data_IF_018003076520
#
_entry.id   IF_018003076520
#
_cell.length_a   1.000
_cell.length_b   1.000
_cell.length_c   1.000
_cell.angle_alpha   90.00
_cell.angle_beta   90.00
_cell.angle_gamma   90.00
#
_symmetry.space_group_name_H-M   'P 1'
#
loop_
_entity.id
_entity.type
_entity.pdbx_description
1 polymer ?
#
# COMPACT_ATOMS: atom_id res chain seq x y z
N UNK A 1 12.38 35.20 -9.57
CA UNK A 1 13.18 34.28 -9.09
C UNK A 1 13.03 33.82 -7.67
N UNK A 2 11.62 34.08 -6.92
CA UNK A 2 11.24 33.33 -5.77
C UNK A 2 10.04 32.61 -6.49
N UNK A 3 9.53 32.43 -7.34
CA UNK A 3 8.22 31.65 -7.78
C UNK A 3 8.55 30.04 -8.09
N UNK A 4 9.63 29.71 -8.41
CA UNK A 4 9.98 28.20 -8.61
C UNK A 4 10.80 27.63 -7.44
N UNK A 5 10.71 27.83 -6.49
CA UNK A 5 10.46 27.25 -5.42
C UNK A 5 9.89 26.19 -4.81
N UNK A 6 8.25 26.92 -5.33
CA UNK A 6 7.41 26.24 -4.33
C UNK A 6 7.21 25.00 -5.13
N UNK A 7 7.83 24.38 -6.30
CA UNK A 7 6.88 23.32 -7.14
C UNK A 7 7.16 22.17 -6.55
N UNK A 8 8.23 21.90 -5.14
CA UNK A 8 8.98 20.50 -4.55
C UNK A 8 8.12 19.77 -3.24
N UNK A 9 7.01 20.55 -2.91
CA UNK A 9 6.28 20.07 -2.29
C UNK A 9 5.29 18.64 -2.23
N UNK A 10 5.10 18.14 -3.19
CA UNK A 10 4.41 16.73 -3.14
C UNK A 10 4.54 16.40 -4.55
N UNK A 11 5.61 15.50 -5.19
CA UNK A 11 5.80 14.98 -6.21
C UNK A 11 4.87 13.80 -6.75
N UNK A 12 4.19 13.10 -5.66
CA UNK A 12 3.16 11.98 -6.18
C UNK A 12 2.03 12.86 -5.66
N UNK A 13 1.70 13.71 -5.96
CA UNK A 13 0.51 14.42 -6.58
C UNK A 13 0.33 14.55 -7.88
N UNK A 14 1.82 15.00 -8.52
CA UNK A 14 2.23 15.83 -9.60
C UNK A 14 1.94 14.51 -10.66
N UNK A 15 3.23 13.60 -10.08
CA UNK A 15 3.24 12.29 -10.82
C UNK A 15 1.39 11.55 -10.95
N UNK A 16 0.99 12.02 -9.81
CA UNK A 16 -0.62 11.25 -9.98
C UNK A 16 -1.32 12.01 -11.42
N UNK A 17 -1.27 13.23 -11.00
CA UNK A 17 -2.02 14.05 -11.90
C UNK A 17 -1.42 13.82 -12.82
N UNK A 18 -0.29 13.82 -13.13
CA UNK A 18 0.22 13.17 -14.94
C UNK A 18 -0.09 11.98 -15.12
N UNK A 19 -0.41 11.14 -14.42
CA UNK A 19 -0.46 10.19 -14.98
C UNK A 19 -1.76 10.08 -15.33
N UNK A 20 -2.80 10.03 -14.36
CA UNK A 20 -4.19 10.49 -14.50
C UNK A 20 -4.42 11.00 -15.88
N UNK A 21 -3.86 12.47 -16.26
CA UNK A 21 -4.11 12.80 -17.91
C UNK A 21 -3.71 11.68 -18.79
N UNK A 22 -2.11 11.26 -18.43
CA UNK A 22 -2.55 9.94 -19.75
C UNK A 22 -3.13 9.11 -19.59
N UNK A 23 -3.80 8.65 -18.56
CA UNK A 23 -4.49 7.40 -18.89
C UNK A 23 -5.87 7.92 -19.68
N UNK A 24 -6.34 9.37 -18.97
CA UNK A 24 -7.65 9.97 -19.93
C UNK A 24 -7.20 10.22 -21.73
N UNK A 25 -6.11 10.97 -21.86
CA UNK A 25 -5.68 10.66 -23.29
C UNK A 25 -5.79 9.41 -23.98
N UNK A 26 -5.23 8.56 -23.18
CA UNK A 26 -5.18 7.14 -23.73
C UNK A 26 -6.72 6.13 -23.59
N UNK A 27 -7.46 6.66 -22.98
CA UNK A 27 -9.20 6.52 -23.27
C UNK A 27 -9.62 7.02 -23.86
N UNK A 28 -9.31 8.35 -24.47
CA UNK A 28 -9.83 9.20 -25.47
C UNK A 28 -9.03 8.07 -26.99
N UNK A 29 -7.96 7.95 -26.46
CA UNK A 29 -7.28 7.64 -27.81
C UNK A 29 -7.82 5.99 -28.45
N UNK A 30 -7.96 5.38 -27.33
CA UNK A 30 -8.96 3.77 -27.51
C UNK A 30 -10.31 4.34 -28.01
N UNK A 31 -10.70 4.96 -27.58
CA UNK A 31 -11.98 5.05 -27.43
C UNK A 31 -12.01 6.03 -29.26
N UNK A 32 -11.30 6.48 -29.69
CA UNK A 32 -11.00 7.02 -31.53
C UNK A 32 -10.21 5.99 -32.30
N UNK A 33 -9.92 4.56 -31.83
CA UNK A 33 -9.58 4.03 -32.41
C UNK A 33 -10.76 2.43 -32.32
N UNK A 34 -11.40 2.54 -31.31
CA UNK A 34 -12.86 1.81 -31.28
C UNK A 34 -13.89 2.40 -31.99
N UNK A 35 -13.99 3.87 -32.11
CA UNK A 35 -14.83 4.25 -33.62
C UNK A 35 -14.77 3.73 -34.65
N UNK A 36 -12.75 4.13 -34.92
CA UNK A 36 -12.54 4.34 -36.02
C UNK A 36 -12.65 2.01 -36.79
N UNK A 37 -12.63 1.19 -35.46
CA UNK A 37 -12.80 0.18 -36.01
C UNK A 37 -14.26 -0.48 -36.07
N UNK A 38 -15.75 -0.08 -35.14
CA UNK A 38 -17.10 -0.16 -35.50
C UNK A 38 -17.23 0.41 -36.90
N UNK A 39 -16.83 0.63 -37.75
CA UNK A 39 -17.06 1.06 -39.26
C UNK A 39 -16.46 0.16 -40.25
N UNK A 40 -15.67 -0.95 -39.93
CA UNK A 40 -15.22 -2.26 -40.35
C UNK A 40 -15.22 -3.23 -39.13
N UNK A 41 -15.78 -4.46 -40.67
CA UNK A 41 -17.18 -5.65 -39.45
C UNK A 41 -16.15 -6.63 -38.21
N UNK A 42 -17.15 -7.08 -37.17
CA UNK A 42 -16.32 -8.24 -37.10
C UNK A 42 -15.58 -9.22 -37.32
N UNK A 43 -15.00 -9.66 -36.36
CA UNK A 43 -14.88 -10.90 -35.92
C UNK A 43 -13.49 -11.24 -35.10
N UNK A 44 -13.39 -11.16 -33.38
CA UNK A 44 -13.01 -11.93 -33.04
C UNK A 44 -13.81 -12.43 -31.26
N UNK A 45 -13.98 -13.33 -30.99
CA UNK A 45 -14.52 -13.49 -29.75
C UNK A 45 -13.51 -13.01 -28.85
N UNK A 46 -13.48 -12.14 -27.78
CA UNK A 46 -13.21 -11.75 -27.05
C UNK A 46 -13.34 -12.87 -25.65
N UNK A 47 -12.19 -13.13 -25.60
CA UNK A 47 -12.42 -14.01 -24.24
C UNK A 47 -13.40 -13.38 -23.16
N UNK A 48 -14.22 -13.91 -22.88
CA UNK A 48 -15.11 -13.29 -21.51
C UNK A 48 -14.24 -12.62 -20.66
N UNK A 49 -14.35 -11.34 -20.39
CA UNK A 49 -13.91 -10.42 -19.29
C UNK A 49 -14.28 -10.36 -18.16
N UNK A 50 -13.26 -11.37 -17.41
CA UNK A 50 -13.49 -11.37 -15.74
C UNK A 50 -14.55 -10.80 -15.36
N UNK A 51 -16.15 -10.42 -14.59
CA UNK A 51 -16.82 -10.31 -14.22
C UNK A 51 -16.40 -9.46 -13.15
N UNK A 52 -16.46 -8.15 -13.05
CA UNK A 52 -15.66 -7.47 -12.34
C UNK A 52 -17.09 -7.23 -10.95
N UNK A 53 -16.20 -8.24 -9.99
CA UNK A 53 -17.17 -8.44 -8.66
C UNK A 53 -17.60 -7.20 -7.74
N UNK A 54 -18.97 -7.56 -7.24
CA UNK A 54 -19.67 -6.65 -6.40
C UNK A 54 -18.55 -5.71 -5.20
N UNK A 55 -17.48 -6.73 -4.68
CA UNK A 55 -16.31 -6.47 -4.04
C UNK A 55 -15.69 -5.62 -4.41
N UNK A 56 -14.92 -5.45 -5.58
CA UNK A 56 -13.86 -4.80 -6.71
C UNK A 56 -14.56 -3.99 -6.52
N UNK A 57 -15.99 -3.56 -7.19
CA UNK A 57 -16.36 -2.25 -7.65
C UNK A 57 -16.72 -1.34 -6.32
N UNK A 58 -17.33 -2.05 -4.97
CA UNK A 58 -17.13 -1.13 -4.21
C UNK A 58 -15.47 -0.57 -3.38
N UNK A 59 -14.84 -1.47 -3.62
CA UNK A 59 -13.55 -0.69 -3.81
C UNK A 59 -12.67 0.69 -4.65
N UNK A 60 -13.13 -0.18 -5.20
CA UNK A 60 -13.56 1.19 -7.01
C UNK A 60 -13.92 2.77 -6.70
N UNK A 61 -14.81 2.22 -5.95
CA UNK A 61 -15.56 3.21 -5.44
C UNK A 61 -15.36 4.17 -4.08
N UNK A 62 -14.86 3.29 -2.96
CA UNK A 62 -13.96 3.69 -2.30
C UNK A 62 -12.54 4.50 -2.61
N UNK A 63 -11.88 3.89 -3.31
CA UNK A 63 -10.70 4.52 -4.11
C UNK A 63 -10.86 6.03 -4.80
N UNK A 64 -12.47 6.46 -4.82
CA UNK A 64 -12.69 7.49 -5.87
C UNK A 64 -12.80 8.74 -4.73
N UNK A 65 -13.05 8.33 -3.61
CA UNK A 65 -13.27 9.36 -2.55
C UNK A 65 -11.65 9.54 -2.25
N UNK A 66 -10.92 8.68 -2.38
CA UNK A 66 -9.21 9.38 -2.45
C UNK A 66 -8.75 9.93 -3.26
N UNK A 67 -8.93 9.74 -4.82
CA UNK A 67 -8.03 10.12 -5.41
C UNK A 67 -8.72 11.02 -6.75
N UNK A 68 -10.56 11.15 -6.28
CA UNK A 68 -11.15 12.67 -7.15
C UNK A 68 -10.95 13.95 -6.54
N UNK A 69 -10.33 14.23 -5.85
CA UNK A 69 -10.51 15.63 -5.26
C UNK A 69 -9.12 16.52 -5.76
N UNK A 70 -9.08 16.67 -7.02
CA UNK A 70 -8.03 17.67 -7.36
C UNK A 70 -7.81 19.16 -6.32
N UNK A 71 -6.79 19.43 -6.08
CA UNK A 71 -6.58 20.82 -5.63
C UNK A 71 -7.15 20.77 -4.32
N UNK A 72 -7.29 20.01 -3.38
CA UNK A 72 -6.95 19.80 -1.76
C UNK A 72 -5.87 20.28 -1.07
N UNK A 73 -5.91 21.15 -0.11
CA UNK A 73 -5.01 21.19 0.65
C UNK A 73 -4.38 20.66 1.42
N UNK A 74 -3.19 19.92 1.55
CA UNK A 74 -2.58 18.60 2.11
C UNK A 74 -3.03 18.87 3.78
N UNK A 75 -2.82 19.88 4.30
CA UNK A 75 -3.64 19.79 5.55
C UNK A 75 -5.10 19.41 6.34
N UNK A 76 -5.60 19.46 4.94
CA UNK A 76 -7.00 19.32 5.18
C UNK A 76 -7.26 17.56 4.37
N UNK A 77 -5.94 16.93 3.61
CA UNK A 77 -6.47 15.74 3.17
C UNK A 77 -6.95 14.74 3.95
N UNK A 78 -6.58 14.43 5.81
CA UNK A 78 -6.76 13.74 6.59
C UNK A 78 -8.51 13.59 6.43
N UNK A 79 -8.79 14.79 6.51
CA UNK A 79 -10.50 14.98 6.87
C UNK A 79 -11.12 14.81 5.84
N UNK A 80 -10.94 15.39 4.67
CA UNK A 80 -11.29 15.79 3.13
C UNK A 80 -11.35 14.33 2.51
N UNK A 81 -10.51 13.77 2.68
CA UNK A 81 -10.13 12.51 2.09
C UNK A 81 -10.13 11.14 2.63
N UNK A 82 -8.73 11.16 3.64
CA UNK A 82 -8.59 9.85 4.12
C UNK A 82 -9.97 9.22 5.07
N UNK A 83 -10.50 10.03 6.05
CA UNK A 83 -11.33 9.71 6.70
C UNK A 83 -12.74 9.47 6.06
N UNK A 84 -13.21 9.78 5.10
CA UNK A 84 -14.22 9.53 3.88
C UNK A 84 -13.48 7.88 3.78
N UNK A 85 -12.97 7.61 3.11
CA UNK A 85 -11.93 6.68 2.18
C UNK A 85 -11.92 5.61 3.46
N UNK A 86 -11.31 6.00 4.96
CA UNK A 86 -11.24 4.70 5.53
C UNK A 86 -12.91 4.33 5.66
N UNK A 87 -13.45 5.09 6.20
CA UNK A 87 -15.30 4.95 6.81
C UNK A 87 -16.32 4.03 5.51
N UNK A 88 -15.39 4.03 4.19
CA UNK A 88 -16.55 3.59 3.09
C UNK A 88 -15.39 2.38 3.08
N UNK A 89 -14.26 1.84 3.32
CA UNK A 89 -13.70 0.87 4.04
C UNK A 89 -14.47 -0.24 5.01
N UNK A 90 -14.51 0.73 6.22
CA UNK A 90 -14.97 0.20 7.10
C UNK A 90 -16.49 -0.62 6.68
N UNK A 91 -17.13 0.20 5.86
CA UNK A 91 -18.89 -0.05 5.64
C UNK A 91 -18.65 -1.70 4.92
N UNK A 92 -17.49 -1.37 3.66
CA UNK A 92 -17.55 -2.80 2.64
C UNK A 92 -16.41 -3.91 3.44
N UNK A 93 -15.79 -4.13 4.43
CA UNK A 93 -15.52 -4.82 5.65
C UNK A 93 -16.35 -5.21 6.00
N UNK A 94 -17.44 -4.29 6.53
CA UNK A 94 -18.35 -4.86 7.04
C UNK A 94 -19.53 -6.18 6.33
N UNK A 95 -19.67 -6.33 5.42
CA UNK A 95 -20.03 -6.89 4.26
C UNK A 95 -19.66 -7.87 4.20
N UNK A 96 -17.59 -7.65 4.11
CA UNK A 96 -17.45 -8.62 3.35
C UNK A 96 -15.91 -9.19 4.28
N UNK A 97 -16.11 -9.33 5.39
CA UNK A 97 -15.11 -9.71 6.65
C UNK A 97 -14.18 -10.92 6.99
N UNK A 98 -14.60 -11.68 5.82
CA UNK A 98 -13.42 -12.87 5.23
C UNK A 98 -12.89 -12.44 4.30
N UNK A 99 -12.76 -11.62 3.50
CA UNK A 99 -12.37 -11.04 2.22
C UNK A 99 -10.76 -10.71 2.71
N UNK A 100 -9.72 -10.90 2.33
CA UNK A 100 -8.35 -10.74 2.75
C UNK A 100 -7.77 -9.39 2.31
N UNK A 101 -8.54 -9.45 1.05
CA UNK A 101 -7.92 -7.97 0.11
C UNK A 101 -8.67 -6.63 1.05
N UNK A 102 -9.91 -7.03 1.08
CA UNK A 102 -11.14 -6.16 1.89
C UNK A 102 -10.69 -5.71 3.03
N UNK A 103 -10.21 -6.49 3.95
CA UNK A 103 -9.58 -6.96 5.69
C UNK A 103 -8.26 -5.58 5.02
N UNK A 104 -7.38 -6.07 4.14
CA UNK A 104 -6.16 -5.51 3.90
C UNK A 104 -6.41 -4.22 3.85
N UNK A 105 -7.12 -3.42 2.74
CA UNK A 105 -7.33 -2.22 2.24
C UNK A 105 -8.17 -1.25 3.67
N UNK A 106 -8.80 -1.83 4.17
CA UNK A 106 -9.17 -1.18 5.65
C UNK A 106 -8.47 -1.24 6.45
N UNK A 107 -7.60 -1.98 6.81
CA UNK A 107 -6.56 -1.63 8.12
C UNK A 107 -5.63 -0.84 7.46
N UNK A 108 -4.88 -1.05 6.12
CA UNK A 108 -4.11 -0.02 5.44
C UNK A 108 -4.72 1.75 5.79
N UNK A 109 -5.76 1.54 5.07
CA UNK A 109 -6.23 2.93 5.51
C UNK A 109 -6.28 3.50 6.77
N UNK A 110 -6.49 2.69 7.95
CA UNK A 110 -6.79 3.18 9.55
C UNK A 110 -5.20 3.52 9.55
N UNK A 111 -4.54 2.65 9.32
CA UNK A 111 -2.59 2.85 9.86
C UNK A 111 -2.23 4.38 9.12
N UNK A 112 -2.33 4.94 8.07
CA UNK A 112 -2.40 5.71 7.31
C UNK A 112 -2.78 6.66 8.00
N UNK A 113 -4.14 7.04 8.52
CA UNK A 113 -4.45 7.97 9.22
C UNK A 113 -3.42 8.22 10.76
N UNK A 114 -3.31 6.95 11.35
CA UNK A 114 -2.45 6.76 12.83
C UNK A 114 -0.97 6.43 12.02
N UNK A 115 -0.73 7.12 11.19
CA UNK A 115 1.04 7.05 10.67
C UNK A 115 1.79 7.28 11.77
N UNK A 116 3.33 6.65 12.59
CA UNK A 116 3.87 6.57 13.40
C UNK A 116 2.90 7.29 15.24
N UNK A 117 1.76 6.57 15.36
CA UNK A 117 1.24 7.40 16.51
C UNK A 117 0.02 6.52 16.57
N UNK A 118 0.57 4.81 16.78
CA UNK A 118 0.03 3.79 16.97
C UNK A 118 -0.16 3.59 18.23
N UNK A 119 1.06 3.64 19.14
CA UNK A 119 1.17 3.29 20.37
C UNK A 119 1.89 3.82 21.46
N UNK A 120 1.47 4.45 22.85
CA UNK A 120 2.21 5.34 23.33
C UNK A 120 3.52 4.62 24.35
N UNK A 121 4.73 4.95 23.59
CA UNK A 121 5.82 5.05 24.31
C UNK A 121 5.66 5.26 25.86
N UNK A 122 6.53 4.27 26.77
CA UNK A 122 6.72 2.73 26.84
C UNK A 122 5.93 2.01 26.92
N UNK A 123 4.27 3.04 27.57
CA UNK A 123 3.28 1.80 28.17
C UNK A 123 2.67 1.09 26.71
N UNK A 124 2.75 0.85 25.74
CA UNK A 124 2.45 0.47 24.73
C UNK A 124 0.69 0.57 24.66
N UNK A 125 0.40 1.60 25.30
CA UNK A 125 -1.50 2.05 25.11
C UNK A 125 -1.68 2.42 23.78
N UNK A 126 -2.69 2.00 23.23
CA UNK A 126 -3.17 2.67 22.04
C UNK A 126 -3.34 3.84 21.90
N UNK A 127 -3.12 4.79 21.08
CA UNK A 127 -3.41 5.97 21.40
C UNK A 127 -4.51 6.43 20.33
N UNK A 128 -5.44 5.76 19.45
CA UNK A 128 -6.47 5.84 19.12
C UNK A 128 -7.42 4.67 19.04
N UNK A 129 -8.59 5.08 19.27
CA UNK A 129 -9.61 3.93 18.87
C UNK A 129 -9.78 2.30 17.59
N UNK A 130 -8.70 3.63 16.67
CA UNK A 130 -8.51 2.81 15.34
C UNK A 130 -7.52 1.74 15.55
N UNK A 131 -6.83 1.95 16.51
CA UNK A 131 -5.62 0.86 16.71
C UNK A 131 -6.07 -0.40 17.15
N UNK A 132 -7.39 -0.51 17.70
CA UNK A 132 -7.79 -1.30 18.74
C UNK A 132 -8.43 -1.99 17.55
N UNK A 133 -9.45 -1.23 16.13
CA UNK A 133 -9.90 -1.56 15.16
C UNK A 133 -9.32 -2.58 15.00
N UNK A 134 -7.66 -2.15 13.89
CA UNK A 134 -7.06 -2.49 13.14
C UNK A 134 -6.53 -4.05 13.64
N UNK A 135 -5.91 -4.02 15.03
CA UNK A 135 -5.27 -5.42 15.75
C UNK A 135 -6.37 -5.97 15.80
N UNK A 136 -7.50 -5.83 16.03
CA UNK A 136 -8.66 -6.80 15.68
C UNK A 136 -8.97 -7.66 14.27
N UNK A 137 -9.26 -6.77 13.13
CA UNK A 137 -8.96 -6.87 11.93
C UNK A 137 -7.69 -8.13 11.95
N UNK A 138 -6.65 -7.67 11.75
CA UNK A 138 -5.39 -8.28 11.33
C UNK A 138 -5.57 -9.66 12.16
N UNK A 139 -5.79 -9.61 13.87
CA UNK A 139 -5.54 -10.86 14.18
C UNK A 139 -6.88 -12.00 13.82
N UNK A 140 -7.72 -11.64 13.19
CA UNK A 140 -8.89 -12.39 12.40
C UNK A 140 -8.37 -12.82 11.21
N UNK A 141 -7.91 -12.11 10.57
CA UNK A 141 -7.59 -11.92 9.39
C UNK A 141 -6.60 -13.41 9.02
N UNK A 142 -5.25 -12.80 9.64
CA UNK A 142 -4.04 -14.16 9.78
C UNK A 142 -4.50 -15.41 10.35
N UNK A 143 -5.78 -15.78 10.97
CA UNK A 143 -6.00 -16.79 11.50
C UNK A 143 -6.46 -17.30 10.23
N UNK A 144 -6.91 -16.81 9.29
CA UNK A 144 -7.63 -17.65 8.23
C UNK A 144 -6.60 -17.52 6.62
N UNK A 145 -5.54 -16.57 6.58
CA UNK A 145 -5.19 -16.18 5.55
C UNK A 145 -3.58 -15.81 6.44
N UNK A 146 -2.84 -16.83 6.93
CA UNK A 146 -1.60 -16.48 7.47
C UNK A 146 -0.47 -15.84 6.71
N UNK A 147 -0.27 -16.15 5.96
CA UNK A 147 0.39 -15.86 4.54
C UNK A 147 0.23 -14.94 3.05
N UNK A 148 -0.49 -13.95 3.44
CA UNK A 148 -1.13 -12.88 2.85
C UNK A 148 -0.69 -11.84 2.91
N UNK A 149 0.60 -11.23 2.28
CA UNK A 149 1.50 -10.31 1.87
C UNK A 149 0.86 -9.15 2.75
N UNK A 150 0.04 -8.57 2.40
CA UNK A 150 -0.20 -7.10 2.92
C UNK A 150 -0.73 -7.14 4.32
N UNK A 151 -1.33 -8.15 4.56
CA UNK A 151 -1.77 -8.21 5.88
C UNK A 151 -0.97 -8.50 6.87
N UNK A 152 0.54 -9.41 6.39
CA UNK A 152 1.75 -9.54 7.25
C UNK A 152 2.38 -8.43 7.77
N UNK A 153 2.63 -7.76 6.51
CA UNK A 153 3.48 -6.24 6.51
C UNK A 153 2.56 -5.05 7.59
N UNK A 154 1.12 -5.11 7.00
CA UNK A 154 0.84 -4.64 8.14
C UNK A 154 0.36 -4.65 9.74
N UNK A 155 0.53 -6.24 9.53
CA UNK A 155 0.95 -7.01 11.36
C UNK A 155 2.14 -6.45 12.00
N UNK A 156 3.15 -6.79 11.34
CA UNK A 156 4.83 -5.89 11.59
C UNK A 156 4.63 -4.67 12.15
N UNK A 157 4.18 -3.75 10.93
CA UNK A 157 3.96 -2.56 11.35
C UNK A 157 2.99 -2.18 12.32
N UNK A 158 1.78 -2.77 12.80
CA UNK A 158 1.19 -3.28 14.23
C UNK A 158 2.09 -2.93 15.14
N UNK A 159 2.84 -4.35 15.03
CA UNK A 159 3.65 -4.56 16.54
C UNK A 159 5.18 -3.89 16.89
N UNK A 160 6.22 -3.52 15.82
CA UNK A 160 6.80 -2.89 15.85
C UNK A 160 6.84 -1.51 16.91
N UNK A 161 5.56 -0.61 16.72
CA UNK A 161 5.46 -0.25 17.61
C UNK A 161 4.78 0.07 19.20
N UNK A 162 4.46 -1.30 19.26
CA UNK A 162 3.53 -2.16 20.29
C UNK A 162 5.02 -2.62 21.46
N UNK A 163 3.84 -2.70 22.68
CA UNK A 163 5.00 -3.22 24.14
C UNK A 163 5.04 -4.51 23.52
N UNK A 164 4.89 -5.01 22.73
CA UNK A 164 5.63 -6.87 22.51
C UNK A 164 5.53 -7.17 21.13
N UNK A 165 6.23 -6.52 20.47
CA UNK A 165 6.93 -6.51 18.50
C UNK A 165 6.90 -8.14 18.50
N UNK A 166 7.69 -9.20 19.69
CA UNK A 166 7.64 -10.37 19.45
C UNK A 166 6.52 -11.26 18.66
N UNK A 167 5.50 -10.50 19.16
CA UNK A 167 3.86 -11.24 18.62
C UNK A 167 3.83 -11.18 16.81
N UNK A 168 4.75 -10.24 16.07
CA UNK A 168 4.56 -10.29 14.48
C UNK A 168 5.49 -11.60 14.12
N UNK A 169 6.29 -12.23 14.94
CA UNK A 169 7.51 -13.47 14.43
C UNK A 169 6.62 -13.97 13.45
N UNK A 170 5.46 -14.93 13.46
CA UNK A 170 4.83 -15.52 12.39
C UNK A 170 4.70 -15.29 11.35
N UNK A 171 3.82 -13.39 11.76
CA UNK A 171 4.10 -13.16 9.94
C UNK A 171 4.88 -12.66 9.41
N UNK A 172 6.13 -12.89 10.05
CA UNK A 172 7.43 -12.11 9.13
C UNK A 172 8.24 -13.11 7.91
N UNK A 173 7.96 -14.57 8.62
CA UNK A 173 8.53 -15.37 7.47
C UNK A 173 7.97 -15.76 5.75
N UNK A 174 6.32 -15.36 5.84
CA UNK A 174 6.04 -15.34 4.52
C UNK A 174 6.68 -14.21 3.65
N UNK A 175 6.76 -13.05 4.80
CA UNK A 175 7.41 -12.16 3.58
C UNK A 175 8.97 -12.02 2.96
N UNK A 176 9.86 -12.76 4.10
CA UNK A 176 10.68 -13.19 3.92
C UNK A 176 11.21 -14.20 2.60
N UNK A 177 10.30 -14.75 2.37
CA UNK A 177 10.06 -16.43 1.50
C UNK A 177 9.34 -16.32 0.15
N UNK A 178 8.02 -16.06 0.45
CA UNK A 178 7.23 -15.92 -0.97
C UNK A 178 7.17 -14.80 -1.71
N UNK A 179 8.38 -13.81 -1.25
CA UNK A 179 8.25 -12.51 -2.11
C UNK A 179 9.55 -11.95 -2.63
N UNK A 180 10.20 -12.83 -3.19
CA UNK A 180 11.77 -12.87 -3.37
C UNK A 180 12.58 -11.18 -4.28
N UNK A 181 11.28 -10.88 -4.86
CA UNK A 181 12.16 -9.50 -5.47
C UNK A 181 11.20 -8.66 -5.48
N UNK A 182 10.51 -8.59 -3.75
CA UNK A 182 10.03 -7.24 -3.27
C UNK A 182 10.82 -6.65 -2.05
N UNK A 183 11.86 -6.03 -2.77
CA UNK A 183 13.07 -6.16 -1.48
C UNK A 183 12.56 -5.34 -0.11
N UNK A 184 10.89 -4.26 -0.47
CA UNK A 184 10.56 -3.93 0.60
C UNK A 184 9.58 -5.02 1.43
N UNK A 185 9.04 -5.70 1.31
CA UNK A 185 8.40 -6.97 1.64
C UNK A 185 9.46 -7.92 2.70
N UNK A 186 10.66 -7.88 2.11
CA UNK A 186 11.74 -8.83 2.78
C UNK A 186 12.21 -7.82 3.81
N UNK A 187 12.74 -7.21 3.61
CA UNK A 187 13.22 -5.89 4.67
C UNK A 187 12.07 -5.92 5.96
N UNK A 188 10.60 -6.07 5.42
CA UNK A 188 9.78 -5.61 6.87
C UNK A 188 10.09 -6.23 8.31
N UNK A 189 10.36 -7.80 8.46
CA UNK A 189 10.75 -8.27 9.33
C UNK A 189 11.61 -7.47 9.89
N UNK A 190 12.94 -6.99 9.44
CA UNK A 190 13.82 -6.40 10.03
C UNK A 190 13.60 -5.62 11.53
N UNK A 191 12.59 -5.00 10.96
CA UNK A 191 12.21 -4.13 12.75
C UNK A 191 11.60 -4.77 13.47
N UNK A 192 10.95 -5.93 13.38
CA UNK A 192 10.92 -7.27 14.55
C UNK A 192 11.98 -7.74 15.20
N UNK A 193 12.72 -8.31 14.42
CA UNK A 193 14.30 -8.64 14.25
C UNK A 193 15.41 -8.09 15.24
N UNK A 194 15.25 -6.62 14.79
CA UNK A 194 16.32 -5.79 15.57
C UNK A 194 15.99 -5.72 17.28
N UNK A 195 14.35 -5.44 17.39
CA UNK A 195 13.37 -4.80 18.92
C UNK A 195 13.62 -6.49 19.45
N UNK A 196 13.43 -7.70 19.13
CA UNK A 196 13.95 -8.79 19.85
C UNK A 196 14.83 -8.88 19.74
N UNK A 197 16.25 -8.83 19.25
CA UNK A 197 17.56 -8.62 19.38
C UNK A 197 18.72 -9.81 18.82
N UNK A 198 17.51 -9.57 17.47
CA UNK A 198 18.08 -11.12 16.66
C UNK A 198 18.91 -10.34 15.36
N UNK A 199 20.02 -9.80 15.88
CA UNK A 199 20.63 -8.75 14.95
C UNK A 199 21.32 -9.76 13.68
N UNK A 200 21.51 -11.30 13.67
CA UNK A 200 21.95 -12.04 12.80
C UNK A 200 20.97 -11.98 11.75
N UNK A 201 19.47 -11.92 11.83
CA UNK A 201 18.45 -12.44 11.19
C UNK A 201 18.03 -10.72 10.66
N UNK A 202 18.74 -9.62 11.57
CA UNK A 202 18.39 -8.23 10.71
C UNK A 202 19.21 -7.94 9.90
N UNK A 203 20.77 -8.43 9.88
CA UNK A 203 21.32 -7.95 8.53
C UNK A 203 21.34 -8.77 7.21
N UNK A 204 20.97 -10.15 7.70
CA UNK A 204 20.43 -11.42 6.80
C UNK A 204 19.59 -10.80 5.83
N UNK A 205 18.24 -10.47 6.50
CA UNK A 205 17.41 -10.09 5.97
C UNK A 205 17.20 -8.62 4.82
N UNK A 206 18.28 -7.45 5.31
CA UNK A 206 18.36 -6.83 4.61
C UNK A 206 19.33 -6.48 3.64
N UNK A 207 20.05 -7.43 3.97
CA UNK A 207 21.05 -7.74 2.47
C UNK A 207 20.62 -8.71 1.37
N UNK A 208 19.37 -9.50 1.60
CA UNK A 208 18.71 -10.14 0.65
C UNK A 208 17.50 -8.81 0.38
N UNK A 209 16.98 -7.96 1.47
CA UNK A 209 15.92 -7.18 0.41
C UNK A 209 16.60 -5.93 -0.23
N UNK A 210 18.06 -5.71 -0.19
CA UNK A 210 19.09 -5.12 -1.22
C UNK A 210 19.14 -5.87 -2.34
N UNK A 211 19.40 -6.87 -2.78
CA UNK A 211 19.72 -7.57 -3.30
C UNK A 211 18.38 -7.36 -4.55
N UNK A 212 17.33 -8.04 -3.85
CA UNK A 212 16.14 -7.52 -4.98
C UNK A 212 15.84 -6.74 -4.71
N UNK A 213 15.93 -4.80 -4.46
CA UNK A 213 16.01 -3.89 -4.83
C UNK A 213 16.89 -3.85 -6.20
N UNK A 214 18.15 -4.35 -5.96
CA UNK A 214 18.97 -4.20 -7.27
C UNK A 214 18.74 -4.58 -8.50
N UNK A 215 18.04 -5.92 -8.55
CA UNK A 215 17.22 -6.48 -9.30
C UNK A 215 16.36 -5.28 -10.09
N UNK A 216 15.42 -4.94 -9.35
CA UNK A 216 14.17 -4.14 -9.28
C UNK A 216 15.26 -2.82 -10.37
N UNK A 217 15.82 -1.86 -9.77
CA UNK A 217 16.22 -0.97 -10.16
C UNK A 217 17.32 -1.13 -11.73
N UNK A 218 17.60 -2.24 -12.27
CA UNK A 218 17.79 -2.86 -13.10
C UNK A 218 17.06 -2.90 -14.26
N UNK A 219 16.10 -3.98 -13.54
CA UNK A 219 14.68 -4.08 -14.95
C UNK A 219 13.75 -3.09 -15.17
N UNK A 220 13.78 -2.18 -14.25
CA UNK A 220 12.56 -1.07 -14.02
C UNK A 220 13.17 0.50 -13.52
N UNK A 221 14.24 0.70 -14.49
CA UNK A 221 15.36 2.23 -14.82
C UNK A 221 13.99 3.18 -14.51
N UNK A 222 13.18 3.18 -15.56
CA UNK A 222 11.59 4.67 -15.41
C UNK A 222 11.15 4.69 -13.80
N UNK A 223 11.15 3.18 -13.38
CA UNK A 223 10.06 3.18 -11.62
C UNK A 223 10.42 3.40 -11.12
N UNK A 224 11.90 3.01 -10.61
CA UNK A 224 12.61 2.80 -9.63
C UNK A 224 13.74 3.50 -9.29
N UNK A 225 13.76 4.64 -10.47
CA UNK A 225 15.08 5.74 -10.02
C UNK A 225 15.46 6.59 -9.13
N UNK A 226 16.00 7.21 -9.00
CA UNK A 226 16.34 8.48 -7.52
C UNK A 226 15.15 9.14 -6.98
N UNK A 227 14.24 9.29 -7.97
CA UNK A 227 12.88 10.33 -7.94
C UNK A 227 11.67 9.71 -8.27
N UNK A 228 11.40 8.19 -8.21
CA UNK A 228 10.27 7.15 -7.82
C UNK A 228 10.12 7.13 -5.98
N UNK A 229 8.97 7.09 -5.95
CA UNK A 229 8.08 6.48 -4.64
C UNK A 229 9.08 4.99 -4.16
N UNK A 230 9.34 4.30 -4.75
CA UNK A 230 9.67 3.09 -4.76
C UNK A 230 11.45 3.52 -4.12
N UNK A 231 11.70 4.44 -4.66
CA UNK A 231 13.36 5.05 -4.15
C UNK A 231 13.28 4.74 -2.67
N UNK A 232 12.39 5.58 -2.28
CA UNK A 232 12.23 5.64 -0.20
C UNK A 232 12.79 4.06 0.09
N UNK A 233 11.58 3.02 -0.21
CA UNK A 233 11.99 1.76 -0.10
C UNK A 233 13.51 1.65 0.52
N UNK A 234 14.28 1.44 -0.97
CA UNK A 234 15.41 1.64 -1.24
C UNK A 234 16.07 2.03 -0.14
N UNK A 235 16.24 3.23 -0.13
CA UNK A 235 16.90 3.89 1.14
C UNK A 235 16.52 3.66 2.43
N UNK A 236 15.45 3.32 2.84
CA UNK A 236 15.15 2.29 3.96
C UNK A 236 15.64 1.45 4.37
N UNK A 237 16.09 0.39 3.52
CA UNK A 237 16.40 -1.00 3.42
C UNK A 237 17.91 -0.87 3.45
N UNK A 238 18.23 0.28 3.21
CA UNK A 238 19.91 0.46 3.52
C UNK A 238 20.11 0.80 4.20
N UNK A 239 18.95 1.72 5.40
CA UNK A 239 19.20 2.52 6.37
C UNK A 239 19.18 1.35 7.65
N UNK A 240 18.73 0.34 8.09
CA UNK A 240 18.23 -0.53 9.05
C UNK A 240 19.42 -1.26 8.46
#
# INVERSE_FOLDING_TARGET
>A
AVWEDMVALFPSQQVAQRHARFANDKIEALRKINRRKRTHEHTATPSKPAIITDVETQIILAIKTLTLHPGIDPDQAEQAVGRPYADALRAIYSNFKNDPEVAYFFVESLMVLNAWSLYQYPTGEALSTDVGEIRNVLEAALKQHPDHAGLCHMYVHLCEMSSDPGKALPACDPLRDKFPDAGHLIHMPTHIDVLVGDYESCVRWNYMAIIADQKALVAMPDTAHTVSFYFGYIVHNYHM
#
